data_IF_788091900339
#
_entry.id   IF_788091900339
#
_cell.length_a   1.000
_cell.length_b   1.000
_cell.length_c   1.000
_cell.angle_alpha   90.00
_cell.angle_beta   90.00
_cell.angle_gamma   90.00
#
_symmetry.space_group_name_H-M   'P 1'
#
loop_
_entity.id
_entity.type
_entity.pdbx_description
1 polymer ?
#
# COMPACT_ATOMS: atom_id res chain seq x y z
N UNK A 1 26.65 -2.28 -37.30
CA UNK A 1 26.22 -1.76 -36.14
C UNK A 1 25.15 -0.95 -36.11
N UNK A 2 24.38 -1.87 -34.86
CA UNK A 2 23.34 -0.91 -34.24
C UNK A 2 23.77 -0.22 -33.36
N UNK A 3 23.65 1.07 -33.48
CA UNK A 3 23.63 2.23 -31.89
C UNK A 3 22.96 1.74 -31.36
N UNK A 4 23.64 1.47 -29.97
CA UNK A 4 23.10 1.66 -28.97
C UNK A 4 22.47 2.41 -28.13
N UNK A 5 21.13 2.61 -28.55
CA UNK A 5 20.59 3.98 -27.93
C UNK A 5 20.86 4.25 -26.14
N UNK A 6 21.45 5.22 -25.71
CA UNK A 6 21.82 5.43 -24.45
C UNK A 6 20.92 5.11 -23.70
N UNK A 7 20.67 4.36 -22.68
CA UNK A 7 19.49 3.95 -21.61
C UNK A 7 19.31 5.12 -20.92
N UNK A 8 17.73 5.73 -21.19
CA UNK A 8 17.83 7.20 -20.57
C UNK A 8 18.21 7.17 -18.90
N UNK A 9 18.63 8.13 -18.30
CA UNK A 9 18.74 8.48 -16.98
C UNK A 9 17.92 8.39 -16.63
N UNK A 10 17.70 7.50 -15.48
CA UNK A 10 16.85 7.07 -14.40
C UNK A 10 15.77 8.39 -14.19
N UNK A 11 14.50 8.51 -14.05
CA UNK A 11 14.12 9.70 -13.85
C UNK A 11 14.03 9.64 -12.16
N UNK A 12 13.74 10.95 -11.19
CA UNK A 12 13.13 10.83 -9.94
C UNK A 12 11.72 10.42 -10.14
N UNK A 13 11.89 9.51 -8.68
CA UNK A 13 10.38 9.21 -8.65
C UNK A 13 9.77 9.42 -7.42
N UNK A 14 8.56 10.29 -7.22
CA UNK A 14 8.43 10.99 -6.25
C UNK A 14 6.72 10.40 -5.44
N UNK A 15 6.01 9.81 -4.20
CA UNK A 15 5.07 9.74 -3.88
C UNK A 15 5.14 10.60 -2.42
N UNK A 16 3.79 10.74 -2.43
CA UNK A 16 3.21 10.71 -0.63
C UNK A 16 2.49 9.89 -0.06
N UNK A 17 2.76 9.94 1.11
CA UNK A 17 1.36 8.85 1.78
C UNK A 17 1.78 9.32 3.45
N UNK A 18 0.82 8.15 3.93
CA UNK A 18 0.26 8.79 5.40
C UNK A 18 0.01 10.24 5.76
N UNK A 19 -0.48 10.62 5.05
CA UNK A 19 -0.71 11.95 5.04
C UNK A 19 -1.72 11.73 6.53
N UNK A 20 -1.79 13.23 7.40
CA UNK A 20 -2.67 13.24 8.22
C UNK A 20 -3.02 14.59 8.63
N UNK A 21 -4.01 15.31 9.74
CA UNK A 21 -4.22 16.61 8.71
C UNK A 21 -2.92 17.86 9.47
N UNK A 22 -2.04 16.93 9.65
CA UNK A 22 -0.55 18.33 10.12
C UNK A 22 0.76 17.81 9.48
N UNK A 23 0.36 16.85 9.02
CA UNK A 23 1.96 15.67 8.58
C UNK A 23 1.68 15.50 7.74
N UNK A 24 3.08 15.02 6.65
CA UNK A 24 3.00 13.76 5.14
C UNK A 24 4.02 13.23 5.24
N UNK A 25 3.89 12.13 5.05
CA UNK A 25 5.18 11.45 4.63
C UNK A 25 5.55 11.53 2.64
N UNK A 26 6.85 12.36 2.47
CA UNK A 26 7.01 12.58 0.86
C UNK A 26 8.21 11.29 0.82
N UNK A 27 8.43 10.55 0.09
CA UNK A 27 9.06 9.85 -0.65
C UNK A 27 9.55 9.72 -1.75
N UNK A 28 11.21 9.29 -2.05
CA UNK A 28 11.70 10.17 -3.06
C UNK A 28 12.71 8.92 -3.53
N UNK A 29 12.27 8.57 -4.52
CA UNK A 29 14.01 8.17 -5.00
C UNK A 29 14.40 8.96 -6.21
N UNK A 30 16.06 9.06 -5.54
CA UNK A 30 17.05 9.67 -6.40
C UNK A 30 17.33 9.18 -8.17
N UNK A 31 18.27 9.71 -8.96
CA UNK A 31 19.11 9.06 -9.79
C UNK A 31 20.02 8.67 -9.17
N UNK A 32 21.10 9.11 -8.10
CA UNK A 32 21.85 8.27 -7.75
C UNK A 32 22.33 8.48 -6.31
N UNK A 33 23.13 8.45 -5.64
CA UNK A 33 23.44 9.14 -4.16
C UNK A 33 24.13 10.36 -3.83
N UNK A 34 23.27 11.23 -2.85
CA UNK A 34 23.58 12.31 -2.93
C UNK A 34 22.50 12.78 -1.57
N UNK A 35 21.83 14.09 -2.03
CA UNK A 35 21.32 15.16 -2.09
C UNK A 35 19.95 15.16 -3.05
N UNK A 36 18.83 14.85 -1.83
CA UNK A 36 17.95 15.28 -2.78
C UNK A 36 17.25 16.82 -2.26
N UNK A 37 17.15 17.88 -3.09
CA UNK A 37 16.13 19.44 -2.52
C UNK A 37 14.52 18.71 -2.19
N UNK A 38 14.43 18.74 -1.40
CA UNK A 38 12.77 18.82 -1.44
C UNK A 38 12.26 20.64 -0.85
N UNK A 39 11.70 21.20 -1.96
CA UNK A 39 10.81 22.37 -1.71
C UNK A 39 9.45 21.34 -1.61
N UNK A 40 8.42 22.40 -0.38
CA UNK A 40 6.64 22.37 -0.46
C UNK A 40 6.35 23.61 0.54
N UNK A 41 5.37 23.63 -0.30
CA UNK A 41 4.46 24.70 -0.14
C UNK A 41 3.14 25.03 -0.78
N UNK A 42 2.20 25.97 0.28
CA UNK A 42 0.47 25.90 -0.12
C UNK A 42 0.21 26.01 -1.69
N UNK A 43 -0.24 25.22 -2.65
CA UNK A 43 -0.41 25.35 -3.64
C UNK A 43 -1.53 26.88 -3.86
N UNK A 44 -1.20 28.06 -4.57
CA UNK A 44 -1.37 29.59 -4.70
C UNK A 44 -1.20 30.03 -3.78
N UNK A 45 -0.42 29.36 -2.58
CA UNK A 45 0.21 30.20 -1.41
C UNK A 45 0.70 31.68 -1.77
N UNK A 46 1.24 32.73 -1.11
CA UNK A 46 2.15 33.99 -0.98
C UNK A 46 3.68 33.36 -0.37
N UNK A 47 3.39 32.54 0.56
CA UNK A 47 4.44 32.36 1.21
C UNK A 47 5.81 31.44 0.77
N UNK A 48 6.80 31.48 0.41
CA UNK A 48 7.87 30.63 -0.30
C UNK A 48 7.43 29.59 0.44
N UNK A 49 7.78 28.50 -0.59
CA UNK A 49 8.47 26.74 -0.61
C UNK A 49 9.47 26.76 0.76
N UNK A 50 9.18 26.03 1.68
CA UNK A 50 9.90 25.47 2.82
C UNK A 50 10.87 24.35 1.73
N UNK A 51 12.25 24.85 2.43
CA UNK A 51 13.25 24.00 1.98
C UNK A 51 13.96 22.72 2.78
N UNK A 52 14.21 21.53 2.55
CA UNK A 52 14.33 20.44 2.96
C UNK A 52 16.09 19.69 2.25
N UNK A 53 16.41 19.09 3.15
CA UNK A 53 17.61 17.99 2.22
C UNK A 53 16.75 16.66 2.48
N UNK A 54 16.92 15.98 1.93
CA UNK A 54 16.77 14.01 1.64
C UNK A 54 17.96 13.40 1.15
N UNK A 55 18.44 12.32 2.27
CA UNK A 55 19.76 11.95 1.84
C UNK A 55 19.29 10.56 1.32
N UNK A 56 19.63 10.24 0.08
CA UNK A 56 19.68 8.98 -0.61
C UNK A 56 21.04 8.61 -0.32
N UNK A 57 21.13 6.61 -0.72
CA UNK A 57 22.23 6.20 -0.50
C UNK A 57 22.53 5.19 -2.01
N UNK A 58 23.78 4.85 -1.95
CA UNK A 58 23.45 3.46 -2.80
C UNK A 58 22.86 2.19 -2.51
N UNK A 59 23.05 2.18 -1.10
CA UNK A 59 22.88 0.47 -0.09
C UNK A 59 21.31 1.08 0.07
N UNK A 60 20.79 2.07 0.29
CA UNK A 60 19.18 2.45 0.12
C UNK A 60 18.53 2.55 -1.40
N UNK A 61 19.46 1.90 -2.49
CA UNK A 61 18.37 1.67 -3.82
C UNK A 61 18.39 3.54 -4.42
N UNK A 62 19.03 4.60 -3.55
CA UNK A 62 18.52 6.05 -3.82
C UNK A 62 17.36 6.20 -3.86
N UNK A 63 16.44 5.26 -2.57
CA UNK A 63 15.25 5.42 -2.01
C UNK A 63 15.58 6.55 -0.82
N UNK A 64 14.63 7.80 -0.35
CA UNK A 64 14.15 8.13 1.00
C UNK A 64 13.34 8.88 1.27
N UNK A 65 13.05 9.29 2.82
CA UNK A 65 11.34 10.07 3.08
C UNK A 65 12.18 10.89 3.95
N UNK A 66 10.92 11.87 3.54
CA UNK A 66 11.09 13.01 4.81
C UNK A 66 9.57 12.88 5.32
N UNK A 67 9.37 13.10 6.64
CA UNK A 67 8.39 13.46 7.11
C UNK A 67 8.00 14.72 7.59
N UNK A 68 6.94 15.73 6.84
CA UNK A 68 6.83 16.88 6.99
C UNK A 68 5.96 17.16 8.14
N UNK A 69 5.81 17.95 9.16
CA UNK A 69 4.77 17.87 10.18
C UNK A 69 4.41 19.73 10.04
N UNK A 70 3.36 20.03 11.05
CA UNK A 70 3.30 20.91 11.30
C UNK A 70 2.34 21.81 10.00
N UNK A 71 1.90 20.91 9.13
CA UNK A 71 1.47 21.49 7.79
C UNK A 71 -0.04 22.06 8.22
N UNK A 72 -0.82 22.35 7.38
CA UNK A 72 -2.13 23.49 7.87
C UNK A 72 -3.30 22.37 7.29
N UNK A 73 -4.50 21.68 8.43
CA UNK A 73 -5.36 20.80 7.74
C UNK A 73 -6.05 21.48 6.48
N UNK A 74 -7.13 20.14 5.56
CA UNK A 74 -7.75 20.49 4.70
C UNK A 74 -6.73 21.59 3.62
N UNK A 75 -5.35 21.26 3.21
CA UNK A 75 -5.14 22.27 2.47
C UNK A 75 -4.01 20.99 1.36
N UNK A 76 -4.21 21.83 0.01
CA UNK A 76 -3.38 21.42 -1.11
C UNK A 76 -1.70 21.91 -1.00
N UNK A 77 -1.14 21.22 -0.42
CA UNK A 77 0.51 21.34 -1.62
C UNK A 77 0.83 20.71 -2.45
N UNK A 78 1.74 21.75 -2.66
CA UNK A 78 2.76 21.50 -3.82
C UNK A 78 4.34 20.74 -3.58
N UNK A 79 4.58 20.00 -3.73
CA UNK A 79 6.18 19.25 -3.41
C UNK A 79 7.14 19.41 -4.90
N UNK A 80 8.14 19.61 -5.03
CA UNK A 80 9.16 19.52 -5.78
C UNK A 80 10.32 18.98 -5.49
N UNK A 81 10.85 18.06 -6.31
CA UNK A 81 12.19 17.27 -5.80
C UNK A 81 12.92 17.57 -6.62
N UNK A 82 13.89 17.69 -6.86
CA UNK A 82 15.34 17.72 -7.27
C UNK A 82 16.24 17.31 -6.93
N UNK A 83 17.59 16.99 -8.12
CA UNK A 83 18.77 16.61 -8.20
C UNK A 83 19.68 16.86 -9.15
N UNK A 84 20.18 18.00 -9.01
CA UNK A 84 20.76 19.09 -9.83
C UNK A 84 19.65 19.71 -10.49
N UNK A 85 19.71 19.64 -12.01
CA UNK A 85 18.78 20.04 -12.90
C UNK A 85 17.43 19.15 -13.16
N UNK A 86 17.74 18.07 -12.91
CA UNK A 86 16.55 16.55 -12.59
C UNK A 86 15.80 17.43 -11.40
N UNK A 87 14.33 17.30 -11.81
CA UNK A 87 13.12 17.75 -11.00
C UNK A 87 11.88 16.73 -11.36
N UNK A 88 11.23 16.14 -10.18
CA UNK A 88 10.03 16.03 -10.17
C UNK A 88 8.47 16.92 -9.27
N UNK A 89 7.66 16.92 -9.54
CA UNK A 89 6.76 17.84 -8.95
C UNK A 89 5.43 16.87 -8.83
N UNK A 90 5.05 16.82 -7.05
CA UNK A 90 3.20 16.47 -6.69
C UNK A 90 2.71 17.25 -6.16
N UNK A 91 1.88 16.56 -5.61
CA UNK A 91 0.82 17.36 -4.51
C UNK A 91 -0.22 16.31 -3.89
N UNK A 92 -0.33 16.84 -2.86
CA UNK A 92 -1.04 16.08 -1.84
C UNK A 92 -1.95 16.76 -0.94
N UNK A 93 -3.32 16.79 -0.63
CA UNK A 93 -4.06 17.12 0.84
C UNK A 93 -3.76 16.56 1.76
N UNK A 94 -3.43 17.85 2.86
CA UNK A 94 -4.10 17.35 4.19
C UNK A 94 -5.28 16.79 4.41
N UNK A 95 -5.14 15.90 5.66
CA UNK A 95 -6.31 15.84 5.70
C UNK A 95 -7.48 16.34 6.51
N UNK A 96 -8.66 16.53 6.84
CA UNK A 96 -9.45 17.45 7.75
C UNK A 96 -9.38 17.33 8.82
N UNK A 97 -9.03 18.07 10.07
CA UNK A 97 -9.60 17.96 11.11
C UNK A 97 -10.19 17.08 11.51
N UNK A 98 -10.45 16.42 12.68
CA UNK A 98 -11.16 14.90 13.45
C UNK A 98 -12.25 15.31 13.65
N UNK A 99 -12.63 16.65 13.96
CA UNK A 99 -14.31 16.89 13.91
C UNK A 99 -14.89 17.90 13.05
N UNK A 100 -14.36 17.78 11.57
CA UNK A 100 -14.73 18.16 10.89
C UNK A 100 -15.87 17.62 9.63
N UNK A 101 -16.76 18.18 9.52
CA UNK A 101 -17.28 17.33 8.39
C UNK A 101 -17.28 17.37 7.10
N UNK A 102 -16.07 17.03 7.02
CA UNK A 102 -15.67 17.16 5.21
C UNK A 102 -16.16 15.66 4.46
N UNK A 103 -16.51 16.36 3.25
CA UNK A 103 -16.94 15.29 2.29
C UNK A 103 -15.32 14.44 1.70
N UNK A 104 -15.49 13.24 1.64
CA UNK A 104 -14.68 12.23 1.36
C UNK A 104 -14.52 11.49 -0.05
N UNK A 105 -13.63 11.91 -1.24
CA UNK A 105 -13.64 10.85 -2.55
C UNK A 105 -12.51 10.06 -1.90
N UNK A 106 -12.06 8.78 -2.16
CA UNK A 106 -11.09 7.67 -2.20
C UNK A 106 -10.95 6.82 -3.37
N UNK A 107 -9.91 6.47 -3.90
CA UNK A 107 -9.92 5.19 -4.34
C UNK A 107 -9.40 3.88 -4.08
N UNK A 108 -9.79 2.80 -4.50
CA UNK A 108 -8.96 2.25 -4.06
C UNK A 108 -8.57 0.89 -5.29
N UNK A 109 -7.51 0.16 -5.07
CA UNK A 109 -6.89 -1.30 -5.95
C UNK A 109 -6.15 -2.18 -5.38
N UNK A 110 -6.00 -3.44 -5.37
CA UNK A 110 -5.18 -4.17 -5.12
C UNK A 110 -4.17 -4.76 -7.11
N UNK A 111 -3.62 -6.26 -6.85
CA UNK A 111 -3.30 -6.88 -7.89
C UNK A 111 -3.04 -6.33 -9.06
N UNK A 112 -1.91 -5.71 -8.79
CA UNK A 112 -1.12 -4.64 -10.09
C UNK A 112 -0.46 -5.81 -10.84
N UNK A 113 -0.87 -5.99 -11.44
CA UNK A 113 -0.09 -6.90 -12.73
C UNK A 113 -0.67 -8.72 -12.55
N UNK A 114 1.06 -9.63 -12.10
CA UNK A 114 0.81 -10.74 -12.45
C UNK A 114 0.29 -11.54 -13.44
N UNK A 115 0.20 -13.46 -13.14
CA UNK A 115 -0.23 -14.02 -14.00
C UNK A 115 0.06 -14.07 -15.41
N UNK A 116 0.89 -13.06 -16.38
CA UNK A 116 1.44 -12.17 -17.61
C UNK A 116 0.86 -11.39 -17.69
N UNK A 117 -0.14 -10.13 -17.20
CA UNK A 117 -0.10 -9.08 -17.17
C UNK A 117 0.55 -8.05 -16.83
N UNK A 118 1.44 -8.42 -16.30
CA UNK A 118 2.80 -7.31 -16.41
C UNK A 118 2.54 -6.03 -17.20
N UNK A 119 3.63 -5.16 -16.87
CA UNK A 119 3.57 -3.57 -17.50
C UNK A 119 3.81 -3.95 -19.16
N UNK A 120 2.86 -3.58 -19.39
CA UNK A 120 3.01 -3.70 -20.84
C UNK A 120 3.99 -2.87 -21.67
N UNK A 121 4.59 -2.38 -22.80
CA UNK A 121 5.12 -1.75 -23.76
C UNK A 121 4.31 -0.83 -24.23
N UNK A 122 3.41 -0.91 -24.45
CA UNK A 122 2.04 -0.38 -25.39
C UNK A 122 1.03 0.64 -23.74
N UNK A 123 1.48 1.50 -23.80
CA UNK A 123 0.83 2.25 -22.66
C UNK A 123 0.81 2.13 -21.05
N UNK A 124 1.15 0.71 -21.21
CA UNK A 124 1.69 0.57 -19.50
C UNK A 124 0.24 0.25 -19.08
N UNK A 125 0.17 0.77 -17.21
CA UNK A 125 -1.22 0.73 -16.72
C UNK A 125 -2.13 1.33 -16.76
N UNK A 126 -2.80 1.45 -18.12
CA UNK A 126 -4.04 2.26 -18.21
C UNK A 126 -4.69 2.56 -17.54
N UNK A 127 -5.17 1.80 -16.37
CA UNK A 127 -6.18 1.79 -15.31
C UNK A 127 -5.94 3.28 -14.84
N UNK A 128 -4.65 3.74 -14.38
CA UNK A 128 -4.16 4.90 -13.58
C UNK A 128 -4.43 6.00 -14.35
N UNK A 129 -5.01 6.29 -15.52
CA UNK A 129 -4.84 7.66 -15.78
C UNK A 129 -6.25 7.91 -15.62
N UNK A 130 -7.33 7.06 -15.78
CA UNK A 130 -8.46 7.32 -15.19
C UNK A 130 -9.32 8.01 -14.22
N UNK A 131 -8.38 6.75 -12.91
CA UNK A 131 -8.59 7.36 -11.79
C UNK A 131 -7.68 8.09 -11.10
N UNK A 132 -6.37 9.12 -11.81
CA UNK A 132 -5.67 10.25 -11.35
C UNK A 132 -7.35 11.81 -11.87
N UNK A 133 -8.16 11.36 -12.89
CA UNK A 133 -8.88 11.69 -13.05
C UNK A 133 -9.81 12.23 -11.99
N UNK A 134 -10.14 11.71 -10.98
CA UNK A 134 -11.20 11.22 -10.05
C UNK A 134 -10.65 12.22 -9.04
N UNK A 135 -9.74 12.58 -9.03
CA UNK A 135 -8.97 13.58 -8.42
C UNK A 135 -9.32 13.83 -7.05
N UNK A 136 -9.13 12.06 -6.06
CA UNK A 136 -9.67 11.34 -4.92
C UNK A 136 -8.59 12.48 -4.14
N UNK A 137 -8.75 12.26 -2.87
CA UNK A 137 -8.34 12.91 -1.81
C UNK A 137 -7.07 12.18 -1.16
N UNK A 138 -7.42 10.87 -1.88
CA UNK A 138 -6.44 9.66 -1.33
C UNK A 138 -6.59 8.23 -2.06
N UNK A 139 -5.56 7.80 -2.36
CA UNK A 139 -5.20 6.08 -2.86
C UNK A 139 -5.05 5.21 -1.79
N UNK A 140 -6.29 3.81 -2.12
CA UNK A 140 -5.47 2.96 -1.03
C UNK A 140 -5.14 1.99 -2.16
N UNK A 141 -3.82 1.35 -1.49
CA UNK A 141 -3.14 0.10 -2.74
C UNK A 141 -3.16 -0.65 -1.94
N UNK A 142 -4.10 -2.39 -2.04
CA UNK A 142 -4.18 -3.17 -1.29
C UNK A 142 -3.55 -4.07 -1.61
N UNK A 143 -2.36 -4.49 -1.41
CA UNK A 143 -1.99 -5.56 -1.54
C UNK A 143 -1.51 -5.92 -3.38
N UNK A 144 -0.48 -6.90 -3.67
CA UNK A 144 -0.57 -7.31 -4.71
C UNK A 144 0.42 -6.14 -5.74
N UNK A 145 1.16 -5.52 -5.31
CA UNK A 145 1.51 -4.53 -6.57
C UNK A 145 3.10 -4.92 -6.98
N UNK A 146 3.56 -5.81 -6.76
CA UNK A 146 4.88 -6.15 -7.83
C UNK A 146 4.68 -7.47 -8.06
N UNK A 147 4.19 -8.48 -7.38
CA UNK A 147 4.14 -9.89 -8.02
C UNK A 147 5.54 -10.70 -7.96
N UNK A 148 6.35 -10.08 -6.98
CA UNK A 148 8.14 -10.46 -6.83
C UNK A 148 8.49 -11.87 -6.98
N UNK A 149 7.52 -12.68 -7.10
CA UNK A 149 7.78 -14.39 -7.21
C UNK A 149 6.91 -15.12 -8.64
N UNK A 150 6.35 -13.85 -9.66
CA UNK A 150 6.11 -14.43 -10.55
C UNK A 150 6.87 -13.58 -12.10
N UNK A 151 8.14 -14.29 -12.95
CA UNK A 151 8.21 -13.84 -13.71
C UNK A 151 7.72 -13.41 -14.57
N UNK A 152 7.94 -12.02 -15.40
CA UNK A 152 7.64 -11.53 -16.45
C UNK A 152 8.30 -11.67 -17.98
N UNK A 153 8.01 -12.52 -18.47
CA UNK A 153 8.64 -13.30 -19.61
C UNK A 153 7.92 -13.26 -20.91
N UNK A 154 6.94 -12.77 -21.10
CA UNK A 154 6.19 -12.74 -22.24
C UNK A 154 6.49 -11.36 -23.02
N UNK A 155 6.14 -11.78 -24.88
CA UNK A 155 6.31 -10.60 -25.43
C UNK A 155 5.54 -9.37 -25.28
N UNK A 156 5.92 -8.06 -25.17
CA UNK A 156 4.73 -7.03 -25.20
C UNK A 156 5.32 -6.70 -23.68
N UNK A 157 5.64 -6.95 -23.43
CA UNK A 157 6.42 -6.21 -21.64
C UNK A 157 7.67 -5.68 -21.59
N UNK A 158 7.09 -4.68 -20.64
CA UNK A 158 8.78 -4.02 -20.60
C UNK A 158 9.29 -5.08 -19.79
N UNK A 159 11.09 -5.11 -20.22
CA UNK A 159 12.11 -5.86 -19.72
C UNK A 159 12.23 -5.05 -18.36
N UNK A 160 12.82 -6.26 -17.15
CA UNK A 160 13.44 -6.25 -15.80
C UNK A 160 12.64 -6.51 -14.73
N UNK A 161 11.90 -7.47 -15.14
CA UNK A 161 10.67 -8.45 -14.30
C UNK A 161 10.92 -10.06 -14.35
N UNK A 162 12.03 -10.40 -15.72
CA UNK A 162 11.80 -11.48 -15.73
C UNK A 162 12.62 -12.62 -14.66
N UNK A 163 12.64 -12.44 -13.49
CA UNK A 163 12.87 -13.25 -12.37
C UNK A 163 12.14 -13.55 -10.80
N UNK A 164 12.02 -14.28 -10.20
CA UNK A 164 12.13 -14.29 -9.08
C UNK A 164 12.83 -13.80 -8.14
N UNK A 165 12.13 -12.40 -7.02
CA UNK A 165 13.02 -11.90 -6.38
C UNK A 165 13.40 -12.94 -4.71
N UNK A 166 14.55 -12.85 -4.66
CA UNK A 166 15.07 -13.75 -3.50
C UNK A 166 16.19 -12.43 -2.66
N UNK A 167 16.11 -11.63 -3.16
CA UNK A 167 17.60 -10.63 -2.21
C UNK A 167 17.00 -9.62 -2.47
N UNK A 168 17.49 -8.67 -1.41
CA UNK A 168 16.80 -6.86 -1.27
C UNK A 168 16.46 -6.51 -2.83
N UNK A 169 18.33 -6.43 -3.33
CA UNK A 169 18.26 -5.82 -4.31
C UNK A 169 16.81 -6.28 -5.74
N UNK A 170 16.46 -7.33 -5.70
CA UNK A 170 15.66 -8.11 -6.57
C UNK A 170 13.80 -7.72 -5.84
N UNK A 171 13.53 -7.71 -4.78
CA UNK A 171 12.43 -6.97 -4.57
C UNK A 171 12.34 -5.87 -4.86
N UNK A 172 13.47 -4.49 -4.31
CA UNK A 172 13.06 -3.25 -4.87
C UNK A 172 13.35 -3.58 -6.75
N UNK A 173 13.79 -3.89 -7.11
CA UNK A 173 13.51 -3.96 -8.33
C UNK A 173 12.49 -4.33 -9.28
N UNK A 174 11.61 -5.16 -8.37
CA UNK A 174 10.36 -5.61 -8.64
C UNK A 174 9.61 -4.39 -8.39
N UNK A 175 9.41 -3.47 -7.22
CA UNK A 175 8.93 -2.71 -6.76
C UNK A 175 9.31 -1.17 -7.58
N UNK A 176 10.63 -1.37 -7.93
CA UNK A 176 10.91 -0.02 -9.17
C UNK A 176 10.26 -0.69 -10.21
N UNK A 177 10.01 -1.38 -11.07
CA UNK A 177 9.39 -1.78 -12.47
C UNK A 177 7.93 -1.22 -12.54
N UNK A 178 7.29 -1.56 -11.14
CA UNK A 178 5.88 -1.24 -11.37
C UNK A 178 5.79 0.71 -11.14
N UNK A 179 6.92 0.59 -10.66
CA UNK A 179 6.61 2.68 -9.85
C UNK A 179 7.25 3.14 -11.48
N UNK A 180 7.45 2.96 -12.18
CA UNK A 180 8.60 3.34 -13.29
C UNK A 180 7.79 3.36 -14.58
N UNK A 181 6.08 2.52 -14.33
CA UNK A 181 5.43 2.94 -15.16
C UNK A 181 4.20 4.73 -15.21
N UNK A 182 4.24 4.80 -16.12
CA UNK A 182 4.13 6.38 -16.01
C UNK A 182 2.55 6.93 -15.66
N UNK A 183 1.66 6.04 -16.04
CA UNK A 183 0.26 6.37 -15.41
C UNK A 183 0.09 6.10 -13.81
N UNK A 184 1.40 5.07 -13.21
CA UNK A 184 0.91 4.90 -12.15
C UNK A 184 1.87 5.91 -11.32
N UNK A 185 2.78 6.60 -11.96
CA UNK A 185 3.89 7.66 -11.30
C UNK A 185 2.92 8.82 -11.69
N UNK A 186 2.14 8.81 -12.62
CA UNK A 186 1.56 10.02 -12.72
C UNK A 186 0.35 10.15 -11.30
N UNK A 187 -0.35 9.01 -11.03
CA UNK A 187 -1.43 8.74 -9.96
C UNK A 187 -0.69 9.11 -8.74
N UNK A 188 0.25 8.77 -8.92
CA UNK A 188 1.46 8.75 -6.93
C UNK A 188 1.49 9.93 -7.10
N UNK A 189 2.42 10.87 -7.99
CA UNK A 189 2.55 12.29 -8.05
C UNK A 189 1.20 13.39 -7.81
N UNK A 190 0.15 12.55 -8.37
CA UNK A 190 -1.05 13.80 -8.03
C UNK A 190 -2.26 13.64 -6.87
N UNK A 191 -1.85 12.34 -6.20
CA UNK A 191 -2.77 11.31 -5.35
C UNK A 191 -2.09 10.64 -4.04
N UNK A 192 -1.92 11.48 -2.65
CA UNK A 192 -1.56 10.74 -1.54
C UNK A 192 -1.99 8.93 -1.64
N UNK A 193 -0.53 8.22 -1.31
CA UNK A 193 -0.80 6.69 -1.47
C UNK A 193 -0.96 6.17 -0.15
N UNK A 194 -2.09 5.15 0.77
CA UNK A 194 -1.25 4.69 1.83
C UNK A 194 -1.71 3.17 0.79
N UNK A 195 -0.42 2.86 0.59
CA UNK A 195 -0.27 1.08 0.56
C UNK A 195 -0.41 0.12 1.87
N UNK A 196 -0.38 -1.24 1.29
CA UNK A 196 -0.66 -2.29 2.09
C UNK A 196 0.06 -3.71 1.90
N UNK A 197 0.83 -4.50 1.97
CA UNK A 197 1.36 -5.80 1.11
C UNK A 197 0.25 -6.65 1.08
N UNK A 198 0.47 -7.64 0.13
CA UNK A 198 -0.39 -8.60 0.62
C UNK A 198 0.46 -9.70 -0.21
N UNK A 199 0.64 -11.09 -0.46
CA UNK A 199 1.76 -12.39 -0.58
C UNK A 199 2.87 -11.85 -1.57
N UNK A 200 1.97 -11.40 -2.59
CA UNK A 200 3.40 -11.23 -3.57
C UNK A 200 3.76 -10.21 -3.77
N UNK A 201 3.62 -9.39 -2.96
CA UNK A 201 5.52 -8.84 -2.27
C UNK A 201 6.25 -9.45 -1.88
N UNK A 202 6.20 -11.10 -1.61
CA UNK A 202 6.88 -12.17 -1.02
C UNK A 202 7.26 -13.13 -1.73
N UNK A 203 6.07 -13.53 -1.63
CA UNK A 203 5.70 -15.28 -2.54
C UNK A 203 4.08 -15.24 -2.04
N UNK A 204 4.11 -15.56 -3.39
CA UNK A 204 2.15 -16.31 -3.27
C UNK A 204 1.73 -17.40 -1.98
N UNK A 205 0.96 -17.01 -1.05
CA UNK A 205 0.04 -17.62 0.27
C UNK A 205 1.17 -17.85 1.35
N UNK A 206 2.19 -16.94 1.54
CA UNK A 206 3.04 -16.86 2.15
C UNK A 206 2.26 -16.58 3.28
N UNK A 207 2.54 -16.95 4.71
CA UNK A 207 1.95 -17.09 6.12
C UNK A 207 3.35 -16.29 6.99
N UNK A 208 3.56 -15.27 7.43
CA UNK A 208 4.42 -14.90 8.29
C UNK A 208 4.22 -15.40 9.55
N UNK A 209 4.63 -15.77 10.86
CA UNK A 209 6.51 -15.24 10.81
C UNK A 209 7.05 -16.52 10.08
N UNK A 210 6.26 -17.41 9.57
CA UNK A 210 7.35 -19.30 8.87
C UNK A 210 7.75 -18.68 7.64
N UNK A 211 7.65 -17.38 7.12
CA UNK A 211 8.30 -17.74 5.63
C UNK A 211 9.97 -16.26 5.81
N UNK A 212 10.73 -17.44 5.43
CA UNK A 212 12.22 -16.67 5.40
C UNK A 212 12.53 -15.74 4.60
N UNK A 213 11.84 -15.31 3.68
CA UNK A 213 11.59 -14.27 2.76
C UNK A 213 10.79 -13.00 3.29
N UNK A 214 10.02 -13.18 4.07
CA UNK A 214 9.37 -12.04 4.67
C UNK A 214 10.04 -10.83 4.89
N UNK A 215 10.74 -10.85 5.51
CA UNK A 215 11.95 -10.22 6.22
C UNK A 215 12.56 -9.24 5.13
N UNK A 216 12.89 -9.76 4.07
CA UNK A 216 13.73 -9.15 3.02
C UNK A 216 12.32 -8.76 2.09
N UNK A 217 11.26 -9.17 1.60
CA UNK A 217 10.22 -8.20 1.00
C UNK A 217 9.66 -7.21 1.46
N UNK A 218 9.43 -7.65 2.90
CA UNK A 218 9.02 -6.07 4.18
C UNK A 218 10.16 -5.44 4.05
N UNK A 219 11.37 -5.56 4.19
CA UNK A 219 11.95 -4.31 3.91
C UNK A 219 12.23 -3.49 2.39
N UNK A 220 12.03 -3.81 1.91
CA UNK A 220 11.96 -3.79 -0.09
C UNK A 220 10.33 -2.73 0.19
N UNK A 221 9.03 -3.29 0.77
CA UNK A 221 8.11 -2.60 0.42
C UNK A 221 8.25 -1.08 1.62
N UNK A 222 9.41 -1.18 2.66
CA UNK A 222 9.26 -0.39 3.56
C UNK A 222 10.06 0.53 2.78
N UNK A 223 10.87 0.57 1.48
CA UNK A 223 12.28 1.46 0.97
C UNK A 223 11.32 2.21 -0.38
N UNK A 224 10.51 1.53 -0.73
CA UNK A 224 9.88 2.04 -1.72
C UNK A 224 7.97 2.41 -1.73
N UNK A 225 7.45 2.51 -0.36
CA UNK A 225 6.66 2.67 -0.34
C UNK A 225 6.60 4.27 0.91
N UNK A 226 5.85 4.91 0.76
CA UNK A 226 6.01 6.04 1.92
C UNK A 226 5.15 6.16 3.11
N UNK A 227 5.38 4.53 3.82
CA UNK A 227 4.93 4.02 4.87
C UNK A 227 5.92 4.63 6.09
N UNK A 228 4.95 5.22 7.05
CA UNK A 228 5.55 5.67 8.53
C UNK A 228 5.54 4.75 9.22
N UNK A 229 6.46 3.95 9.85
CA UNK A 229 5.91 2.64 10.83
C UNK A 229 6.50 3.61 12.35
N UNK A 230 5.59 3.32 13.12
CA UNK A 230 6.51 3.89 14.27
C UNK A 230 7.87 3.70 14.82
N UNK A 231 8.72 4.59 15.45
CA UNK A 231 10.01 4.48 15.76
C UNK A 231 10.12 3.40 16.50
N UNK A 232 9.41 2.40 17.79
CA UNK A 232 9.38 1.62 18.53
C UNK A 232 8.80 -0.04 17.93
N UNK A 233 8.15 0.23 16.83
CA UNK A 233 8.12 -0.93 15.89
C UNK A 233 7.80 -0.32 14.51
N UNK A 234 9.21 -1.04 13.57
CA UNK A 234 9.52 -0.14 12.44
C UNK A 234 9.47 -1.34 11.44
N UNK A 235 8.94 -2.45 11.90
CA UNK A 235 8.35 -3.46 10.73
C UNK A 235 6.67 -3.31 10.54
N UNK A 236 6.09 -2.07 11.76
CA UNK A 236 4.53 -2.73 11.91
C UNK A 236 3.99 -1.74 10.57
N UNK A 237 3.22 -2.52 9.29
CA UNK A 237 2.71 -1.91 8.75
C UNK A 237 0.79 -1.71 8.65
N UNK A 238 0.37 -2.29 9.64
CA UNK A 238 -0.69 -1.52 9.84
C UNK A 238 -0.78 -0.41 11.00
N UNK A 239 -1.58 0.45 10.29
CA UNK A 239 -2.05 1.45 11.36
C UNK A 239 -3.46 2.29 10.54
N UNK A 240 -3.84 3.16 11.13
CA UNK A 240 -5.06 3.89 10.82
C UNK A 240 -4.74 5.68 10.81
N UNK A 241 -6.07 5.79 10.20
CA UNK A 241 -6.18 7.69 10.51
C UNK A 241 -7.41 8.06 9.73
N UNK A 242 -7.87 9.58 10.10
CA UNK A 242 -8.94 9.82 10.10
C UNK A 242 -9.00 10.67 8.67
N UNK A 243 -9.87 11.20 8.00
CA UNK A 243 -10.81 11.70 7.24
C UNK A 243 -11.49 12.87 7.64
N UNK A 244 -11.44 13.89 8.66
CA UNK A 244 -12.20 14.74 9.11
C UNK A 244 -13.35 13.61 10.13
N UNK A 245 -14.15 14.36 10.56
CA UNK A 245 -15.41 13.26 11.36
C UNK A 245 -16.20 12.19 10.20
N UNK A 246 -16.17 12.42 8.83
CA UNK A 246 -17.19 10.83 8.42
C UNK A 246 -16.22 10.26 8.39
N UNK A 247 -15.24 9.94 8.22
CA UNK A 247 -13.99 8.76 8.06
C UNK A 247 -13.38 8.20 8.61
N UNK A 248 -12.90 7.08 9.48
CA UNK A 248 -11.62 6.25 9.69
C UNK A 248 -11.79 5.04 9.01
N UNK A 249 -10.68 5.25 8.65
CA UNK A 249 -9.69 3.80 7.55
C UNK A 249 -9.03 3.18 8.90
N UNK A 250 -8.74 1.69 8.81
CA UNK A 250 -8.15 0.54 9.27
C UNK A 250 -7.27 0.05 8.56
N UNK A 251 -5.96 -0.14 8.31
CA UNK A 251 -5.68 -0.58 7.38
C UNK A 251 -4.74 -1.76 8.07
N UNK A 252 -5.33 -3.18 7.94
CA UNK A 252 -4.54 -4.25 8.49
C UNK A 252 -3.63 -4.92 7.40
N UNK A 253 -2.69 -5.85 8.05
CA UNK A 253 -1.78 -6.59 7.78
C UNK A 253 -2.16 -7.83 8.10
N UNK A 254 -2.51 -8.68 7.05
CA UNK A 254 -2.79 -10.36 6.83
C UNK A 254 -2.29 -11.20 6.26
N UNK A 255 -0.75 -10.89 6.74
CA UNK A 255 0.51 -11.61 5.92
C UNK A 255 1.04 -11.82 7.20
N UNK A 256 2.06 -10.91 7.99
CA UNK A 256 2.75 -10.44 8.90
C UNK A 256 2.76 -11.46 10.23
N UNK A 257 1.33 -11.74 10.48
CA UNK A 257 1.35 -12.51 11.74
C UNK A 257 0.31 -14.02 11.96
N UNK A 258 0.33 -14.00 11.05
CA UNK A 258 -0.75 -15.08 10.70
C UNK A 258 -0.32 -16.64 10.52
N UNK A 259 -1.18 -17.23 11.24
CA UNK A 259 -0.79 -19.43 11.34
C UNK A 259 -0.75 -19.45 9.68
N UNK A 260 0.04 -20.64 9.83
CA UNK A 260 0.52 -20.99 8.28
C UNK A 260 -1.49 -21.26 8.02
N UNK A 261 -1.75 -21.46 6.81
CA UNK A 261 -2.78 -21.50 5.71
C UNK A 261 -3.49 -22.94 5.97
N UNK A 262 -2.37 -23.80 6.53
CA UNK A 262 -2.42 -25.44 6.44
C UNK A 262 -3.02 -25.74 7.64
N UNK A 263 -3.09 -24.64 8.75
CA UNK A 263 -3.40 -25.12 9.69
C UNK A 263 -5.14 -24.99 10.16
N UNK A 264 -5.72 -25.98 10.80
CA UNK A 264 -7.06 -26.23 11.31
C UNK A 264 -7.75 -24.79 12.11
N UNK A 265 -8.52 -24.07 11.50
CA UNK A 265 -9.46 -23.03 11.52
C UNK A 265 -9.65 -23.59 13.40
N UNK A 266 -9.40 -22.90 13.95
CA UNK A 266 -10.09 -22.84 15.65
C UNK A 266 -9.35 -21.51 16.48
N UNK A 267 -9.62 -21.26 17.81
CA UNK A 267 -9.20 -20.49 18.54
C UNK A 267 -7.56 -20.02 18.55
N UNK A 268 -6.67 -21.29 18.20
CA UNK A 268 -5.33 -20.98 18.43
C UNK A 268 -5.04 -20.81 16.95
N UNK A 269 -5.75 -20.44 15.88
CA UNK A 269 -5.38 -19.83 14.74
C UNK A 269 -5.82 -18.77 14.34
N UNK A 270 -4.98 -17.34 13.73
CA UNK A 270 -5.06 -16.36 13.92
C UNK A 270 -4.49 -15.54 12.56
N UNK A 271 -5.14 -14.48 12.22
CA UNK A 271 -4.68 -13.91 10.57
C UNK A 271 -4.15 -12.52 11.14
N UNK A 272 -4.42 -11.36 12.52
CA UNK A 272 -3.92 -10.89 12.69
C UNK A 272 -2.92 -10.60 13.52
N UNK A 273 -2.64 -11.88 14.51
CA UNK A 273 -2.33 -11.97 15.83
C UNK A 273 -2.76 -11.25 16.79
N UNK A 274 -2.87 -11.37 18.36
CA UNK A 274 -3.21 -11.18 19.28
C UNK A 274 -3.26 -9.47 19.40
N UNK A 275 -2.00 -8.92 19.36
CA UNK A 275 -1.65 -7.15 19.39
C UNK A 275 -2.97 -6.59 18.62
N UNK A 276 -2.33 -7.08 17.02
CA UNK A 276 -3.24 -6.26 15.68
C UNK A 276 -4.52 -6.70 16.26
N UNK A 277 -5.31 -7.67 16.26
CA UNK A 277 -6.77 -7.82 16.99
C UNK A 277 -7.22 -6.79 17.84
N UNK A 278 -6.43 -6.73 19.05
CA UNK A 278 -7.12 -6.19 19.80
C UNK A 278 -6.55 -4.65 20.02
N UNK A 279 -6.01 -3.61 18.82
CA UNK A 279 -5.77 -3.04 17.97
C UNK A 279 -7.10 -2.33 17.10
N UNK A 280 -7.54 -3.23 16.47
CA UNK A 280 -8.55 -3.34 15.39
C UNK A 280 -9.75 -3.17 16.20
N UNK A 281 -10.23 -4.41 17.58
CA UNK A 281 -11.25 -3.86 18.30
C UNK A 281 -11.74 -3.09 18.76
N UNK A 282 -10.34 -2.43 19.75
CA UNK A 282 -10.52 -1.34 20.68
C UNK A 282 -10.41 -0.33 19.44
N UNK A 283 -9.91 -0.26 18.46
CA UNK A 283 -9.74 0.99 17.58
C UNK A 283 -11.52 1.10 16.91
N UNK A 284 -11.57 0.31 16.12
CA UNK A 284 -12.52 0.60 15.72
C UNK A 284 -14.17 -0.13 16.68
N UNK A 285 -14.10 0.22 17.82
CA UNK A 285 -15.18 0.06 18.89
C UNK A 285 -15.17 1.83 19.30
N UNK A 286 -14.15 1.80 19.51
CA UNK A 286 -14.05 3.61 20.42
C UNK A 286 -14.14 4.55 19.38
N UNK A 287 -14.17 4.17 17.93
CA UNK A 287 -13.79 5.25 16.70
C UNK A 287 -15.41 6.08 16.99
N UNK A 288 -15.45 7.10 16.87
CA UNK A 288 -16.32 8.24 16.90
C UNK A 288 -16.62 8.94 15.31
N UNK A 289 -15.63 8.43 14.02
CA UNK A 289 -16.05 8.13 12.76
C UNK A 289 -17.20 8.10 12.46
N UNK A 290 -17.89 8.82 11.67
CA UNK A 290 -19.47 8.42 11.17
C UNK A 290 -19.14 7.09 10.90
N UNK A 291 -18.15 6.86 9.30
CA UNK A 291 -17.73 5.77 8.58
C UNK A 291 -16.51 4.88 8.96
N UNK A 292 -16.37 3.91 9.24
CA UNK A 292 -15.48 3.05 9.32
C UNK A 292 -15.14 1.95 8.56
N UNK A 293 -13.86 2.25 7.75
CA UNK A 293 -13.57 1.39 6.91
C UNK A 293 -12.41 0.75 7.09
N UNK A 294 -12.05 -0.96 7.03
CA UNK A 294 -11.62 -1.91 7.23
C UNK A 294 -11.09 -2.42 6.02
N UNK A 295 -9.43 -1.80 6.11
CA UNK A 295 -8.88 -2.60 4.68
C UNK A 295 -7.67 -3.80 5.53
N UNK A 296 -8.39 -4.65 4.32
CA UNK A 296 -7.48 -6.33 4.31
C UNK A 296 -6.98 -6.30 3.19
N UNK A 297 -5.78 -6.92 2.80
CA UNK A 297 -5.51 -7.74 1.35
C UNK A 297 -6.38 -8.76 0.95
N UNK A 298 -6.76 -9.91 2.19
CA UNK A 298 -7.41 -11.17 1.78
C UNK A 298 -8.50 -10.86 1.81
N UNK A 299 -9.94 -11.44 1.28
CA UNK A 299 -11.27 -11.59 0.92
C UNK A 299 -11.76 -12.07 2.16
N UNK A 300 -12.96 -11.46 2.75
CA UNK A 300 -13.85 -12.12 3.64
C UNK A 300 -14.55 -13.11 4.06
N UNK A 301 -14.93 -13.10 2.50
CA UNK A 301 -16.59 -13.34 2.07
C UNK A 301 -16.28 -14.66 0.43
N UNK A 302 -14.84 -14.34 0.55
CA UNK A 302 -14.51 -15.42 -1.27
C UNK A 302 -13.74 -16.23 -0.78
N UNK A 303 -13.67 -18.04 -0.59
CA UNK A 303 -12.46 -18.39 -0.53
C UNK A 303 -11.33 -18.44 -2.08
N UNK A 304 -10.35 -17.80 -1.20
CA UNK A 304 -8.69 -17.81 -2.19
C UNK A 304 -8.10 -19.46 -1.56
N UNK A 305 -6.90 -19.08 -2.08
CA UNK A 305 -6.03 -20.54 -1.95
C UNK A 305 -6.56 -22.03 -2.50
N UNK A 306 -5.69 -22.58 -1.74
CA UNK A 306 -6.16 -24.07 -2.40
C UNK A 306 -7.20 -24.55 -0.59
N UNK A 307 -8.24 -26.16 -1.46
CA UNK A 307 -8.81 -27.12 -0.53
C UNK A 307 -7.50 -26.97 0.56
N UNK A 308 -8.38 -27.27 2.12
CA UNK A 308 -6.87 -27.43 2.79
C UNK A 308 -6.13 -26.36 3.46
N UNK A 309 -6.06 -25.27 2.71
CA UNK A 309 -4.97 -24.57 2.78
C UNK A 309 -5.55 -22.78 2.15
N UNK A 310 -6.50 -22.48 2.89
CA UNK A 310 -7.44 -21.73 2.40
C UNK A 310 -6.29 -19.89 2.00
N UNK A 311 -6.48 -19.16 1.51
CA UNK A 311 -5.41 -17.83 1.46
C UNK A 311 -6.29 -16.66 1.91
N UNK A 312 -7.80 -16.64 2.81
CA UNK A 312 -8.79 -15.74 3.19
C UNK A 312 -9.53 -15.91 4.11
N UNK A 313 -9.93 -14.72 4.98
CA UNK A 313 -10.29 -14.94 6.03
C UNK A 313 -11.41 -16.05 6.20
N UNK A 314 -12.21 -16.63 5.10
CA UNK A 314 -13.17 -17.59 4.67
C UNK A 314 -12.62 -18.85 4.78
N UNK A 315 -13.62 -19.91 5.10
CA UNK A 315 -13.34 -21.43 4.67
C UNK A 315 -14.48 -21.92 3.74
N UNK A 316 -15.34 -21.11 3.22
CA UNK A 316 -16.45 -21.75 2.92
C UNK A 316 -16.51 -21.27 1.58
N UNK A 317 -16.81 -22.48 0.63
CA UNK A 317 -16.85 -22.63 -0.92
C UNK A 317 -17.60 -21.39 -1.58
N UNK A 318 -17.69 -21.15 -2.97
CA UNK A 318 -18.08 -20.23 -3.93
C UNK A 318 -19.60 -20.43 -3.90
N UNK A 319 -20.63 -21.62 -3.31
CA UNK A 319 -21.42 -21.77 -2.71
C UNK A 319 -22.10 -22.16 -1.42
N UNK A 320 -21.11 -20.92 -0.41
CA UNK A 320 -21.62 -21.00 1.02
C UNK A 320 -21.43 -22.48 1.86
N UNK A 321 -20.71 -23.44 1.22
CA UNK A 321 -20.91 -24.95 2.11
C UNK A 321 -19.42 -24.48 2.57
N UNK A 322 -19.54 -24.74 4.00
CA UNK A 322 -17.86 -25.24 4.47
C UNK A 322 -17.05 -26.06 4.02
N UNK A 323 -15.45 -25.77 3.55
CA UNK A 323 -14.65 -26.22 2.72
C UNK A 323 -13.98 -26.68 4.50
N UNK A 324 -13.09 -27.78 4.79
CA UNK A 324 -12.47 -28.84 5.41
C UNK A 324 -11.62 -27.89 6.33
N UNK A 325 -12.67 -26.63 7.40
CA UNK A 325 -12.41 -26.45 8.52
C UNK A 325 -10.79 -25.22 8.20
N UNK A 326 -10.88 -24.79 7.13
CA UNK A 326 -9.79 -23.92 6.83
C UNK A 326 -10.13 -22.34 7.04
N UNK A 327 -8.92 -21.72 6.16
CA UNK A 327 -9.38 -20.33 6.73
C UNK A 327 -8.88 -19.36 8.18
N UNK A 328 -9.36 -18.47 8.07
CA UNK A 328 -9.36 -17.63 9.44
C UNK A 328 -10.73 -17.43 10.14
N UNK A 329 -11.93 -18.19 10.07
CA UNK A 329 -13.72 -18.19 10.11
C UNK A 329 -13.40 -18.05 11.41
N UNK A 330 -13.10 -18.81 12.14
CA UNK A 330 -13.54 -18.73 13.92
C UNK A 330 -12.77 -17.22 14.54
N UNK A 331 -11.36 -16.57 14.23
CA UNK A 331 -11.02 -14.87 14.00
C UNK A 331 -11.66 -14.12 14.02
N UNK A 332 -12.50 -14.04 12.15
CA UNK A 332 -13.16 -13.41 11.71
C UNK A 332 -14.42 -13.01 12.71
N UNK A 333 -15.14 -14.01 12.89
CA UNK A 333 -16.24 -13.90 13.24
C UNK A 333 -16.02 -13.50 14.70
N UNK A 334 -15.38 -13.99 15.64
CA UNK A 334 -14.96 -13.28 16.25
C UNK A 334 -14.54 -11.68 16.64
N UNK A 335 -13.89 -11.19 15.78
CA UNK A 335 -14.08 -9.74 15.57
C UNK A 335 -15.63 -8.95 15.12
N UNK A 336 -16.13 -9.87 13.91
CA UNK A 336 -17.58 -9.30 14.03
C UNK A 336 -18.25 -9.16 14.94
N UNK A 337 -17.59 -10.27 15.74
CA UNK A 337 -18.98 -10.37 17.19
C UNK A 337 -18.91 -9.36 17.94
N UNK A 338 -17.45 -9.12 18.05
CA UNK A 338 -17.43 -7.71 19.30
C UNK A 338 -17.24 -6.74 18.07
N UNK A 339 -17.58 -6.23 17.19
CA UNK A 339 -18.04 -5.22 16.55
C UNK A 339 -19.30 -4.97 16.39
N UNK A 340 -20.52 -6.38 16.59
CA UNK A 340 -22.36 -6.49 16.91
C UNK A 340 -22.06 -6.14 18.24
N UNK A 341 -21.66 -6.49 18.85
CA UNK A 341 -21.85 -7.03 20.88
C UNK A 341 -21.50 -4.65 21.00
N UNK A 342 -20.52 -4.29 20.59
CA UNK A 342 -20.08 -2.97 20.78
C UNK A 342 -21.21 -1.57 19.49
N UNK A 343 -22.34 -2.14 19.17
CA UNK A 343 -23.18 -1.92 18.33
C UNK A 343 -22.31 -0.74 17.20
N UNK A 344 -21.50 -1.37 16.80
CA UNK A 344 -20.66 -0.84 15.76
C UNK A 344 -21.12 -0.51 14.35
N UNK A 345 -21.99 0.59 13.84
CA UNK A 345 -22.49 0.94 12.29
C UNK A 345 -21.75 1.44 11.36
N UNK A 346 -22.22 1.48 10.35
CA UNK A 346 -21.31 1.87 8.94
C UNK A 346 -20.24 1.63 8.66
N UNK A 347 -19.71 0.25 9.09
CA UNK A 347 -18.18 -0.52 8.60
C UNK A 347 -18.89 -0.93 7.48
N UNK A 348 -17.50 -0.71 6.77
CA UNK A 348 -17.14 -0.96 5.21
C UNK A 348 -16.25 -2.22 5.37
N UNK A 349 -15.78 -3.32 4.57
CA UNK A 349 -14.72 -3.88 4.29
C UNK A 349 -14.18 -3.60 3.40
N UNK A 350 -12.61 -3.81 2.76
CA UNK A 350 -12.37 -3.11 2.14
C UNK A 350 -11.02 -4.39 1.50
N UNK A 351 -11.14 -5.33 0.63
CA UNK A 351 -10.66 -6.45 0.14
C UNK A 351 -10.15 -6.52 -1.37
N UNK A 352 -9.15 -6.86 -1.89
CA UNK A 352 -8.39 -7.36 -2.79
C UNK A 352 -7.67 -8.76 -2.98
N UNK A 353 -7.14 -9.35 -3.91
CA UNK A 353 -6.65 -10.60 -3.79
C UNK A 353 -7.62 -11.58 -4.83
N UNK A 354 -8.81 -11.29 -5.21
CA UNK A 354 -9.75 -11.93 -5.71
C UNK A 354 -9.82 -11.80 -7.20
N UNK A 355 -9.09 -10.88 -7.82
CA UNK A 355 -8.76 -10.77 -9.29
C UNK A 355 -10.44 -10.25 -9.86
N UNK A 356 -11.10 -9.71 -9.17
CA UNK A 356 -12.42 -9.60 -9.93
C UNK A 356 -13.28 -8.30 -8.60
N UNK A 357 -14.12 -7.51 -9.15
CA UNK A 357 -14.65 -6.93 -8.12
C UNK A 357 -16.13 -7.39 -8.00
N UNK A 358 -16.54 -7.23 -6.80
CA UNK A 358 -17.81 -7.38 -5.79
C UNK A 358 -18.16 -6.32 -5.33
N UNK A 359 -19.53 -6.15 -4.65
CA UNK A 359 -19.62 -4.90 -3.50
C UNK A 359 -20.77 -6.00 -2.55
#
# INVERSE_FOLDING_TARGET
MAASVPAAEPAILVATGDVTPTGAVVWARGRHAGTLEVLYGVVGGAAPMARRALSVTAGGDFTGKLALTGLTPATRYAVRVSQGETRAEAEFVTAPPPDAPARVTFLWSGDLGGGGYCRPLDGGYRIFAPMLDRRADFFLFVGDTIYADVPCDRPGVVAGAEFRARTLAQYRARHRYNREDAALSALLRGTSVYAIWDDHEVRNDFSGPHDWLMPVGRQALLDYWPIAPPAEEPTRLYRRFRWGRLLEVFILDTRQYRSPNTDTDGPGKTMLGAEQKRWLVDGVTSSTATWKVVVTSVSLSIPTGKPNARDSWTGVSAFGLPVDGAGFVTERDAILDRFRKHGVKNLVFVAADVHHAEL
#
